data_IF_614907846925
#
_entry.id   IF_614907846925
#
_cell.length_a   1.000
_cell.length_b   1.000
_cell.length_c   1.000
_cell.angle_alpha   90.00
_cell.angle_beta   90.00
_cell.angle_gamma   90.00
#
_symmetry.space_group_name_H-M   'P 1'
#
loop_
_entity.id
_entity.type
_entity.pdbx_description
1 polymer ?
#
# COMPACT_ATOMS: atom_id res chain seq x y z
N UNK A 1 -37.45 -23.09 -23.64
CA UNK A 1 -36.98 -22.28 -23.06
C UNK A 1 -37.30 -20.87 -23.41
N UNK A 2 -37.53 -20.25 -22.63
CA UNK A 2 -38.02 -18.73 -22.62
C UNK A 2 -36.61 -18.02 -23.81
N UNK A 3 -37.03 -17.09 -24.30
CA UNK A 3 -36.16 -16.08 -25.01
C UNK A 3 -35.30 -15.03 -23.75
N UNK A 4 -33.99 -14.95 -24.24
CA UNK A 4 -32.93 -14.25 -23.25
C UNK A 4 -33.80 -12.72 -23.29
N UNK A 5 -33.21 -11.76 -22.66
CA UNK A 5 -33.86 -10.28 -22.78
C UNK A 5 -33.16 -9.61 -24.18
N UNK A 6 -33.86 -8.83 -24.79
CA UNK A 6 -32.95 -8.09 -25.47
C UNK A 6 -32.08 -6.94 -24.81
N UNK A 7 -30.33 -7.30 -24.92
CA UNK A 7 -29.38 -6.65 -24.61
C UNK A 7 -27.96 -7.47 -23.81
N UNK A 8 -28.03 -8.63 -24.23
CA UNK A 8 -27.50 -9.40 -23.72
C UNK A 8 -27.19 -10.47 -25.00
N UNK A 9 -27.15 -9.69 -26.65
CA UNK A 9 -26.54 -10.26 -27.92
C UNK A 9 -24.78 -9.84 -27.21
N UNK A 10 -23.97 -11.64 -26.84
CA UNK A 10 -22.71 -11.46 -27.01
C UNK A 10 -22.28 -11.01 -28.38
N UNK A 11 -21.90 -9.57 -29.12
CA UNK A 11 -21.48 -9.37 -29.93
C UNK A 11 -19.53 -10.28 -30.35
N UNK A 12 -19.91 -11.29 -31.29
CA UNK A 12 -18.75 -12.15 -31.66
C UNK A 12 -17.76 -11.06 -32.15
N UNK A 13 -17.03 -11.44 -30.63
CA UNK A 13 -15.28 -9.93 -30.95
C UNK A 13 -14.73 -10.55 -32.04
N UNK A 14 -15.11 -9.47 -33.13
CA UNK A 14 -14.59 -9.74 -34.48
C UNK A 14 -12.62 -9.81 -34.11
N UNK A 15 -12.06 -11.22 -34.53
CA UNK A 15 -10.78 -10.90 -34.45
C UNK A 15 -10.37 -10.53 -35.87
N UNK A 16 -9.76 -9.46 -35.27
CA UNK A 16 -8.73 -8.46 -36.51
C UNK A 16 -8.13 -7.40 -35.66
N UNK A 17 -8.62 -7.35 -34.45
CA UNK A 17 -7.38 -6.31 -33.55
C UNK A 17 -6.26 -6.95 -32.97
N UNK A 18 -5.67 -7.14 -33.71
CA UNK A 18 -4.25 -7.61 -33.33
C UNK A 18 -4.08 -6.35 -32.26
N UNK A 19 -3.89 -6.76 -30.88
CA UNK A 19 -2.79 -6.27 -30.25
C UNK A 19 -1.92 -5.10 -30.31
N UNK A 20 -1.54 -3.90 -31.17
CA UNK A 20 -0.57 -3.45 -31.44
C UNK A 20 -0.14 -2.83 -30.60
N UNK A 21 0.99 -3.75 -30.07
CA UNK A 21 1.86 -3.75 -29.04
C UNK A 21 3.18 -2.24 -29.45
N UNK A 22 2.81 -1.44 -28.61
CA UNK A 22 3.35 0.22 -28.86
C UNK A 22 4.81 0.10 -28.85
N UNK A 23 5.20 -0.85 -27.89
CA UNK A 23 6.41 -0.35 -27.02
C UNK A 23 6.98 -2.08 -27.36
N UNK A 24 7.92 -2.33 -28.20
CA UNK A 24 9.00 -4.02 -28.09
C UNK A 24 10.00 -3.85 -26.59
N UNK A 25 9.71 -4.48 -26.19
CA UNK A 25 10.54 -5.48 -24.78
C UNK A 25 12.04 -4.80 -24.90
N UNK A 26 12.86 -4.60 -26.20
CA UNK A 26 14.27 -4.07 -26.28
C UNK A 26 14.29 -2.48 -26.63
N UNK A 27 12.79 -1.77 -26.89
CA UNK A 27 12.85 -0.31 -27.16
C UNK A 27 11.71 0.33 -26.03
N UNK A 28 12.11 0.02 -24.75
CA UNK A 28 11.37 1.16 -23.81
C UNK A 28 11.82 2.13 -23.54
N UNK A 29 12.83 2.62 -23.46
CA UNK A 29 13.34 4.14 -23.57
C UNK A 29 13.39 4.50 -24.45
N UNK A 30 12.47 6.30 -23.90
CA UNK A 30 12.11 7.08 -24.62
C UNK A 30 12.41 7.91 -23.66
N UNK A 31 12.70 9.32 -23.92
CA UNK A 31 12.61 11.20 -23.44
C UNK A 31 11.13 11.23 -23.12
N UNK A 32 10.52 11.66 -22.05
CA UNK A 32 9.18 11.51 -21.84
C UNK A 32 8.39 12.69 -22.74
N UNK A 33 9.55 14.11 -23.29
CA UNK A 33 8.36 14.77 -24.32
C UNK A 33 8.25 14.22 -25.72
N UNK A 34 9.22 13.00 -25.90
CA UNK A 34 9.40 12.48 -27.26
C UNK A 34 8.83 11.19 -27.31
N UNK A 35 7.83 11.00 -26.82
CA UNK A 35 7.42 9.49 -26.04
C UNK A 35 6.53 9.07 -26.85
N UNK A 36 6.49 7.77 -27.72
CA UNK A 36 5.24 7.25 -28.21
C UNK A 36 3.74 7.01 -27.61
N UNK A 37 3.91 6.93 -26.40
CA UNK A 37 2.68 7.28 -25.96
C UNK A 37 2.25 8.94 -25.49
N UNK A 38 1.00 9.17 -25.17
CA UNK A 38 0.03 10.24 -25.60
C UNK A 38 0.01 10.66 -24.11
N UNK A 39 0.57 9.92 -23.09
CA UNK A 39 -0.12 9.68 -21.79
C UNK A 39 1.18 10.25 -21.27
N UNK A 40 1.94 9.65 -21.81
CA UNK A 40 3.68 10.07 -20.93
C UNK A 40 3.99 11.20 -21.66
N UNK A 41 3.87 11.83 -22.79
CA UNK A 41 3.83 13.21 -23.34
C UNK A 41 3.40 14.15 -22.36
N UNK A 42 1.99 13.89 -21.93
CA UNK A 42 1.12 14.78 -20.85
C UNK A 42 1.98 15.03 -19.68
N UNK A 43 2.37 13.99 -19.12
CA UNK A 43 2.94 13.70 -17.98
C UNK A 43 4.62 14.78 -17.84
N UNK A 44 5.03 14.51 -19.37
CA UNK A 44 5.70 15.03 -19.21
C UNK A 44 5.95 16.51 -19.01
N UNK A 45 4.54 17.07 -19.89
CA UNK A 45 4.02 18.81 -19.78
C UNK A 45 3.54 19.31 -18.76
N UNK A 46 2.76 18.00 -17.92
CA UNK A 46 2.66 18.35 -16.45
C UNK A 46 4.30 18.51 -15.59
N UNK A 47 4.83 17.97 -15.73
CA UNK A 47 6.56 18.14 -14.96
C UNK A 47 6.98 19.66 -15.39
N UNK A 48 6.72 19.61 -16.68
CA UNK A 48 7.54 21.15 -17.44
C UNK A 48 6.43 21.94 -16.89
N UNK A 49 5.43 22.16 -16.21
CA UNK A 49 4.28 23.42 -15.66
C UNK A 49 4.53 23.32 -14.05
N UNK A 50 4.65 22.30 -13.86
CA UNK A 50 4.76 22.05 -12.30
C UNK A 50 6.32 22.15 -11.41
N UNK A 51 7.11 21.59 -12.05
CA UNK A 51 8.20 21.01 -10.88
C UNK A 51 8.90 22.18 -11.46
N UNK A 52 9.94 23.02 -9.96
CA UNK A 52 10.99 23.40 -10.42
C UNK A 52 12.04 22.93 -10.38
N UNK A 53 13.09 23.90 -10.95
CA UNK A 53 14.62 23.20 -11.09
C UNK A 53 15.53 22.81 -9.47
N UNK A 54 15.98 22.40 -9.32
CA UNK A 54 16.89 21.46 -8.21
C UNK A 54 17.71 22.58 -7.78
N UNK A 55 18.67 22.90 -9.21
CA UNK A 55 19.97 24.31 -8.72
C UNK A 55 19.75 24.95 -7.68
N UNK A 56 20.43 24.65 -7.04
CA UNK A 56 21.35 25.80 -5.63
C UNK A 56 20.72 27.64 -5.86
N UNK A 57 21.30 28.18 -6.54
CA UNK A 57 20.96 29.40 -7.10
C UNK A 57 19.49 30.04 -7.59
N UNK A 58 18.73 28.62 -7.62
CA UNK A 58 16.79 28.97 -7.19
C UNK A 58 16.68 29.46 -6.18
N UNK A 59 15.66 30.00 -5.53
CA UNK A 59 14.86 30.40 -4.20
C UNK A 59 14.19 29.20 -4.18
N UNK A 60 14.29 28.76 -2.22
CA UNK A 60 12.91 27.83 -2.11
C UNK A 60 11.81 28.10 -2.58
N UNK A 61 11.17 27.15 -2.63
CA UNK A 61 9.43 27.54 -3.15
C UNK A 61 8.47 27.14 -2.71
N UNK A 62 8.84 25.85 -1.50
CA UNK A 62 8.02 25.53 -0.51
C UNK A 62 8.81 25.29 1.15
N UNK A 63 8.28 24.82 2.13
CA UNK A 63 9.42 24.45 3.15
C UNK A 63 9.63 23.24 3.71
N UNK A 64 10.80 23.44 3.63
CA UNK A 64 11.30 21.84 4.06
C UNK A 64 10.81 21.21 5.13
N UNK A 65 10.37 20.06 5.44
CA UNK A 65 9.93 19.42 6.63
C UNK A 65 11.25 17.73 6.51
N UNK A 66 11.67 17.66 5.63
CA UNK A 66 12.65 16.65 5.58
C UNK A 66 13.77 16.92 5.48
N UNK A 67 15.60 16.67 5.82
CA UNK A 67 16.65 17.55 5.85
C UNK A 67 17.48 16.77 4.69
N UNK A 68 17.02 15.12 3.97
CA UNK A 68 17.03 14.67 2.56
C UNK A 68 16.00 15.35 1.58
N UNK A 69 14.82 16.55 1.92
CA UNK A 69 14.33 17.12 0.88
C UNK A 69 15.26 17.64 -0.40
N UNK A 70 15.11 17.12 -1.68
CA UNK A 70 16.08 18.25 -2.68
C UNK A 70 16.01 19.95 -2.44
N UNK A 71 15.04 19.80 -2.15
CA UNK A 71 14.55 21.58 -1.86
C UNK A 71 15.36 22.33 -0.59
N UNK A 72 15.75 21.32 0.33
CA UNK A 72 16.60 21.76 1.61
C UNK A 72 18.33 22.27 0.70
N UNK A 73 18.66 22.19 -0.35
CA UNK A 73 19.86 22.69 -1.11
C UNK A 73 19.31 23.82 -1.77
N UNK A 74 18.10 24.59 -1.90
CA UNK A 74 18.36 25.60 -2.30
C UNK A 74 18.24 26.65 -0.96
N UNK A 75 19.15 27.65 -1.32
CA UNK A 75 19.30 28.75 -0.52
C UNK A 75 17.33 29.48 -0.54
N UNK A 76 17.18 29.82 1.09
CA UNK A 76 16.32 30.42 1.47
C UNK A 76 15.84 32.13 0.79
N UNK A 77 17.28 32.65 0.27
CA UNK A 77 17.31 33.45 -0.38
C UNK A 77 18.28 33.12 -1.76
N UNK A 78 17.99 32.37 -2.17
CA UNK A 78 18.79 32.15 -4.26
C UNK A 78 18.68 33.26 -4.41
N UNK A 79 19.70 33.63 -5.40
CA UNK A 79 20.10 34.54 -6.67
C UNK A 79 19.09 34.89 -7.42
N UNK A 80 18.58 33.57 -8.20
CA UNK A 80 17.46 33.34 -9.15
C UNK A 80 16.36 33.16 -8.40
N UNK A 81 15.31 34.16 -9.40
CA UNK A 81 13.92 33.43 -9.35
C UNK A 81 13.12 31.85 -9.61
N UNK A 82 12.78 30.94 -8.67
CA UNK A 82 12.40 29.64 -8.65
C UNK A 82 12.18 29.10 -10.31
N UNK A 83 12.77 28.45 -11.53
CA UNK A 83 12.43 28.27 -13.06
C UNK A 83 11.91 27.34 -13.18
N UNK A 84 11.05 26.75 -13.91
CA UNK A 84 10.80 25.00 -14.01
C UNK A 84 11.69 24.43 -14.88
N UNK A 85 11.79 23.35 -14.26
CA UNK A 85 12.49 22.20 -15.56
C UNK A 85 11.59 22.28 -16.85
N UNK A 86 12.67 21.97 -18.09
CA UNK A 86 12.62 22.01 -19.07
C UNK A 86 13.75 21.27 -20.04
N UNK A 87 15.23 21.01 -19.38
CA UNK A 87 15.79 20.41 -19.99
C UNK A 87 15.47 18.91 -19.52
N UNK A 88 15.61 17.66 -20.39
CA UNK A 88 15.84 16.24 -20.40
C UNK A 88 16.81 15.95 -20.35
N UNK A 89 17.66 15.06 -19.09
CA UNK A 89 18.12 14.24 -19.18
C UNK A 89 18.45 13.29 -20.24
N UNK A 90 19.52 12.97 -20.83
CA UNK A 90 19.76 12.35 -21.90
C UNK A 90 19.54 11.16 -21.68
N UNK A 91 20.17 10.38 -20.48
CA UNK A 91 20.34 9.06 -19.82
C UNK A 91 19.08 8.86 -19.18
N UNK A 92 17.95 9.53 -18.61
CA UNK A 92 16.87 8.60 -17.92
C UNK A 92 15.82 9.43 -18.54
N UNK A 93 15.97 10.49 -19.45
CA UNK A 93 15.05 10.92 -20.54
C UNK A 93 13.95 12.31 -19.50
N UNK A 94 13.99 11.99 -18.35
CA UNK A 94 12.52 12.77 -17.50
C UNK A 94 13.36 14.48 -17.27
N UNK A 95 12.57 15.47 -17.23
CA UNK A 95 12.85 17.22 -17.39
C UNK A 95 13.61 16.58 -16.05
N UNK A 96 14.63 17.47 -15.65
CA UNK A 96 15.10 17.53 -14.47
C UNK A 96 15.28 18.98 -14.22
N UNK A 97 16.01 19.90 -15.31
CA UNK A 97 16.37 21.19 -15.13
C UNK A 97 16.07 22.18 -15.69
N UNK A 98 16.12 23.60 -15.33
CA UNK A 98 15.55 24.53 -16.44
C UNK A 98 16.43 24.59 -17.76
N UNK A 99 17.71 24.37 -17.56
CA UNK A 99 18.29 24.47 -18.75
C UNK A 99 19.99 23.33 -19.00
N UNK A 100 20.65 23.13 -19.72
CA UNK A 100 21.64 22.46 -19.96
C UNK A 100 22.88 22.75 -19.00
N UNK A 101 23.12 24.31 -18.65
CA UNK A 101 23.99 25.11 -17.64
C UNK A 101 23.75 24.12 -16.36
N UNK A 102 22.65 24.69 -15.84
CA UNK A 102 21.78 24.23 -14.58
C UNK A 102 21.95 22.45 -15.04
N UNK A 103 22.01 21.49 -15.52
CA UNK A 103 22.02 20.29 -15.55
C UNK A 103 23.44 20.24 -15.37
N UNK A 104 24.41 20.07 -16.01
CA UNK A 104 25.80 20.37 -16.50
C UNK A 104 26.31 20.61 -15.19
N UNK A 105 26.01 21.55 -14.11
CA UNK A 105 26.53 22.26 -12.83
C UNK A 105 25.94 20.86 -11.77
N UNK A 106 24.61 20.46 -12.00
CA UNK A 106 23.79 19.81 -11.16
C UNK A 106 24.16 18.22 -11.26
N UNK A 107 25.14 17.58 -12.35
CA UNK A 107 25.21 16.83 -13.27
C UNK A 107 25.56 15.59 -12.49
N UNK A 108 26.70 15.61 -11.20
CA UNK A 108 27.43 15.02 -10.16
C UNK A 108 26.16 13.93 -9.18
N UNK A 109 25.05 15.08 -8.59
CA UNK A 109 23.99 14.81 -8.13
C UNK A 109 22.64 13.82 -8.52
N UNK A 110 22.79 14.65 -9.68
CA UNK A 110 22.00 14.07 -10.77
C UNK A 110 22.19 12.36 -11.10
N UNK A 111 23.11 12.39 -11.28
CA UNK A 111 23.76 10.65 -11.26
C UNK A 111 23.47 9.81 -10.17
N UNK A 112 23.11 10.16 -8.86
CA UNK A 112 22.76 9.32 -8.15
C UNK A 112 21.52 8.68 -7.96
N UNK A 113 20.45 9.52 -8.71
CA UNK A 113 19.67 9.32 -9.10
C UNK A 113 18.77 8.79 -10.04
N UNK A 114 19.94 9.35 -11.08
CA UNK A 114 19.81 9.10 -12.71
C UNK A 114 18.82 7.65 -13.56
N UNK A 115 20.29 6.36 -12.84
CA UNK A 115 19.47 5.50 -13.12
C UNK A 115 18.38 4.64 -12.59
N UNK A 116 17.84 5.20 -11.62
CA UNK A 116 16.42 4.47 -10.61
C UNK A 116 15.40 5.59 -11.80
N UNK A 117 15.45 6.80 -12.16
CA UNK A 117 15.12 8.08 -13.11
C UNK A 117 14.56 7.04 -14.31
N UNK A 118 15.74 5.98 -14.86
CA UNK A 118 15.78 5.71 -16.08
C UNK A 118 14.73 4.66 -16.21
N UNK A 119 15.10 3.51 -14.81
CA UNK A 119 14.22 3.06 -14.56
C UNK A 119 12.84 2.55 -14.51
N UNK A 120 12.36 4.04 -13.78
CA UNK A 120 11.43 4.87 -13.82
C UNK A 120 10.47 5.03 -15.41
N UNK A 121 10.93 5.60 -15.88
CA UNK A 121 10.92 5.66 -17.55
C UNK A 121 10.97 4.53 -18.05
N UNK A 122 11.67 3.17 -17.93
CA UNK A 122 11.92 2.12 -18.78
C UNK A 122 10.00 1.09 -18.20
N UNK A 123 9.78 1.78 -16.75
CA UNK A 123 8.62 0.85 -16.33
C UNK A 123 7.53 1.38 -16.87
N UNK A 124 7.34 2.84 -16.89
CA UNK A 124 5.89 3.74 -16.96
C UNK A 124 5.60 3.41 -18.50
N UNK A 125 6.76 2.87 -19.82
CA UNK A 125 6.55 2.56 -21.13
C UNK A 125 6.33 1.38 -21.45
N UNK A 126 6.89 0.66 -20.15
CA UNK A 126 6.72 -1.40 -20.16
C UNK A 126 4.89 -1.31 -19.88
N UNK A 127 4.53 -0.36 -18.53
CA UNK A 127 2.94 -0.41 -19.03
C UNK A 127 2.25 -0.16 -19.82
N UNK A 128 2.80 0.99 -21.11
CA UNK A 128 2.00 1.81 -21.94
C UNK A 128 2.58 1.10 -23.47
N UNK A 129 2.70 -0.12 -23.04
CA UNK A 129 3.76 -1.13 -24.18
C UNK A 129 2.44 -1.68 -25.34
N UNK A 130 1.71 -2.11 -24.14
CA UNK A 130 0.46 -3.55 -25.02
C UNK A 130 0.48 -4.49 -24.67
N UNK A 131 1.87 -4.98 -24.02
CA UNK A 131 2.09 -6.22 -23.96
C UNK A 131 0.87 -6.68 -23.03
N UNK A 132 1.42 -8.25 -23.17
CA UNK A 132 0.92 -9.18 -21.80
C UNK A 132 1.47 -9.48 -21.15
N UNK A 133 1.10 -8.85 -19.70
CA UNK A 133 1.53 -9.05 -18.16
C UNK A 133 1.34 -10.21 -17.59
N UNK A 134 2.12 -11.23 -17.83
CA UNK A 134 1.87 -12.87 -17.24
C UNK A 134 2.28 -11.95 -15.42
N UNK A 135 3.15 -11.54 -15.21
CA UNK A 135 2.80 -11.37 -13.65
C UNK A 135 1.69 -11.19 -13.36
N UNK A 136 0.65 -10.49 -13.53
CA UNK A 136 -0.37 -9.99 -12.83
C UNK A 136 -1.56 -11.42 -13.42
N UNK A 137 -1.08 -12.26 -13.98
CA UNK A 137 -1.74 -13.61 -13.14
C UNK A 137 -1.26 -14.47 -12.10
N UNK A 138 -2.36 -14.05 -11.37
CA UNK A 138 -2.19 -14.68 -10.03
C UNK A 138 -2.53 -16.09 -9.38
N UNK A 139 -1.85 -17.04 -8.68
CA UNK A 139 -2.39 -18.26 -8.41
C UNK A 139 -3.32 -18.25 -7.40
N UNK A 140 -4.42 -19.10 -7.91
CA UNK A 140 -5.13 -19.63 -7.20
C UNK A 140 -4.89 -20.12 -5.45
N UNK A 141 -5.88 -20.85 -5.01
CA UNK A 141 -5.65 -21.53 -3.53
C UNK A 141 -4.74 -22.64 -3.86
N UNK A 142 -3.64 -22.52 -3.00
CA UNK A 142 -2.49 -23.96 -2.54
C UNK A 142 -3.16 -24.83 -2.07
N UNK A 143 -3.04 -25.68 -2.22
CA UNK A 143 -2.79 -27.23 -1.45
C UNK A 143 -2.45 -26.60 0.20
N UNK A 144 -3.13 -27.43 1.16
CA UNK A 144 -3.31 -26.61 2.42
C UNK A 144 -1.90 -27.00 2.97
N UNK A 145 -1.17 -28.04 2.51
CA UNK A 145 -0.07 -28.72 3.30
C UNK A 145 1.19 -27.73 2.76
N UNK A 146 0.50 -26.95 1.86
CA UNK A 146 2.08 -25.83 0.66
C UNK A 146 2.38 -24.80 2.41
N UNK A 147 3.28 -24.15 2.57
CA UNK A 147 3.76 -23.84 3.15
C UNK A 147 4.35 -22.72 2.69
N UNK A 148 3.99 -21.44 2.84
CA UNK A 148 4.27 -19.74 2.26
C UNK A 148 5.40 -19.66 3.50
N UNK A 149 6.22 -19.31 2.10
CA UNK A 149 7.84 -18.33 3.15
C UNK A 149 7.66 -17.28 2.96
N UNK A 150 7.61 -16.30 3.81
CA UNK A 150 8.16 -14.67 3.77
C UNK A 150 9.64 -14.49 4.03
N UNK A 151 10.45 -15.17 3.47
CA UNK A 151 12.03 -14.91 3.68
C UNK A 151 12.09 -13.71 2.74
N UNK A 152 11.50 -13.66 2.09
CA UNK A 152 12.24 -12.43 0.69
C UNK A 152 10.83 -12.57 -0.84
N UNK A 153 10.45 -11.82 -1.22
CA UNK A 153 9.86 -11.64 -2.55
C UNK A 153 10.11 -13.20 -3.39
N UNK A 154 11.23 -13.26 -3.48
CA UNK A 154 11.36 -14.58 -4.50
C UNK A 154 10.41 -15.79 -3.74
N UNK A 155 11.45 -16.42 -2.56
CA UNK A 155 10.73 -17.21 -2.08
C UNK A 155 8.96 -17.18 -1.38
N UNK A 156 8.52 -16.20 -1.39
CA UNK A 156 7.15 -15.77 -0.97
C UNK A 156 6.56 -15.94 -2.51
N UNK A 157 6.91 -15.48 -3.86
CA UNK A 157 6.28 -16.12 -5.45
C UNK A 157 6.59 -17.68 -5.47
N UNK A 158 7.98 -17.77 -5.16
CA UNK A 158 7.78 -19.53 -5.43
C UNK A 158 6.84 -20.36 -4.11
N UNK A 159 7.09 -20.11 -3.42
CA UNK A 159 5.86 -20.61 -2.66
C UNK A 159 4.40 -20.88 -2.51
N UNK A 160 4.33 -19.49 -3.04
CA UNK A 160 2.60 -19.12 -3.35
C UNK A 160 2.84 -19.61 -4.98
N UNK A 161 3.34 -20.49 -5.88
CA UNK A 161 3.38 -20.92 -7.06
C UNK A 161 3.15 -19.94 -7.97
N UNK A 162 3.30 -18.63 -8.08
CA UNK A 162 3.53 -17.54 -8.78
C UNK A 162 4.09 -18.26 -10.16
N UNK A 163 3.73 -17.88 -11.40
CA UNK A 163 4.80 -17.82 -12.71
C UNK A 163 5.90 -17.39 -12.39
N UNK A 164 6.95 -18.29 -13.11
CA UNK A 164 8.70 -17.86 -12.75
C UNK A 164 8.96 -16.45 -13.28
N UNK A 165 8.67 -15.34 -12.60
CA UNK A 165 9.46 -13.87 -12.63
C UNK A 165 10.91 -14.18 -13.09
N UNK A 166 11.29 -13.82 -14.03
CA UNK A 166 13.09 -13.78 -14.46
C UNK A 166 13.90 -12.94 -14.88
N UNK A 167 12.38 -11.49 -14.76
CA UNK A 167 13.00 -10.36 -15.01
C UNK A 167 13.00 -8.98 -14.19
N UNK A 168 13.69 -8.37 -13.36
CA UNK A 168 13.29 -7.86 -12.69
C UNK A 168 12.39 -6.38 -12.94
N UNK A 169 12.20 -6.12 -13.96
CA UNK A 169 11.10 -5.25 -14.50
C UNK A 169 9.97 -5.84 -14.15
N UNK A 170 9.51 -7.20 -14.71
CA UNK A 170 8.62 -7.87 -14.16
C UNK A 170 8.22 -8.42 -12.59
N UNK A 171 8.98 -8.21 -12.06
CA UNK A 171 9.21 -8.35 -10.76
C UNK A 171 8.68 -6.65 -9.82
N UNK A 172 9.83 -5.90 -10.21
CA UNK A 172 9.08 -4.41 -9.77
C UNK A 172 7.51 -3.91 -10.19
N UNK A 173 6.97 -4.58 -11.45
CA UNK A 173 5.32 -4.13 -11.68
C UNK A 173 4.69 -5.33 -10.57
N UNK A 174 4.72 -6.92 -10.43
CA UNK A 174 4.19 -7.48 -9.94
C UNK A 174 3.97 -7.27 -8.18
N UNK A 175 5.26 -6.69 -7.66
CA UNK A 175 5.35 -6.21 -5.97
C UNK A 175 5.04 -5.21 -6.14
N UNK A 176 4.39 -4.35 -7.31
CA UNK A 176 3.78 -3.07 -6.89
C UNK A 176 2.38 -3.14 -6.42
N UNK A 177 1.72 -3.96 -6.41
CA UNK A 177 0.34 -4.24 -6.46
C UNK A 177 0.32 -5.23 -5.30
N UNK A 178 1.23 -6.39 -4.97
CA UNK A 178 1.14 -6.95 -4.50
C UNK A 178 1.79 -6.70 -2.88
N UNK A 179 2.62 -5.54 -2.63
CA UNK A 179 3.06 -5.39 -1.64
C UNK A 179 1.65 -4.72 -0.38
N UNK A 180 0.93 -4.42 -0.68
CA UNK A 180 -0.26 -4.22 0.22
C UNK A 180 -1.09 -5.31 0.95
N UNK A 181 -1.38 -6.38 0.17
CA UNK A 181 -1.59 -7.74 1.15
C UNK A 181 -0.81 -8.42 1.44
N UNK A 182 0.32 -8.52 0.76
CA UNK A 182 1.85 -9.51 1.41
C UNK A 182 2.15 -8.64 2.36
N UNK A 183 2.51 -7.71 2.28
CA UNK A 183 2.66 -6.94 3.79
C UNK A 183 1.89 -7.03 5.21
N UNK A 184 0.13 -7.63 4.99
CA UNK A 184 -0.57 -7.73 6.15
C UNK A 184 -0.50 -9.12 6.44
N UNK A 185 -0.24 -9.99 5.29
CA UNK A 185 0.22 -11.69 5.60
C UNK A 185 1.23 -11.66 6.24
N UNK A 186 2.21 -11.29 5.90
CA UNK A 186 4.00 -11.40 6.38
C UNK A 186 3.94 -10.95 8.00
N UNK A 187 2.99 -9.96 8.72
CA UNK A 187 2.81 -9.91 9.73
C UNK A 187 1.77 -10.52 10.92
N UNK A 188 1.00 -11.16 10.11
CA UNK A 188 -0.59 -11.90 10.63
C UNK A 188 -0.34 -13.46 10.40
N UNK A 189 0.96 -13.97 9.93
CA UNK A 189 1.08 -15.21 9.19
C UNK A 189 1.73 -15.87 10.57
N UNK A 190 1.92 -17.40 10.59
CA UNK A 190 2.09 -17.94 12.11
C UNK A 190 4.13 -18.26 11.49
N UNK A 191 4.19 -18.18 10.23
CA UNK A 191 5.61 -18.38 9.48
C UNK A 191 5.61 -16.78 9.37
N UNK A 192 5.77 -15.95 10.20
CA UNK A 192 6.15 -14.31 9.69
C UNK A 192 7.66 -14.30 9.80
N UNK A 193 8.44 -13.45 9.29
CA UNK A 193 9.59 -13.48 9.29
C UNK A 193 10.05 -12.05 10.41
N UNK A 194 9.15 -11.98 11.26
CA UNK A 194 9.60 -10.93 12.42
C UNK A 194 9.32 -11.89 13.63
N UNK A 195 10.29 -12.01 14.26
CA UNK A 195 10.76 -12.65 14.99
C UNK A 195 11.07 -11.55 16.29
N UNK A 196 11.05 -12.37 17.57
CA UNK A 196 11.59 -11.56 18.88
C UNK A 196 12.86 -11.99 19.31
N UNK A 197 14.07 -12.88 18.53
CA UNK A 197 15.48 -13.41 18.61
C UNK A 197 16.14 -12.09 18.98
N UNK A 198 17.46 -12.23 19.20
CA UNK A 198 18.60 -11.26 18.81
C UNK A 198 18.27 -10.72 17.35
N UNK A 199 18.54 -9.50 16.82
CA UNK A 199 18.40 -8.47 15.54
C UNK A 199 17.09 -8.78 15.14
N UNK A 200 15.82 -9.42 15.48
CA UNK A 200 14.60 -9.27 15.14
C UNK A 200 13.73 -8.13 15.94
N UNK A 201 12.70 -7.75 15.17
CA UNK A 201 11.97 -6.37 15.01
C UNK A 201 10.69 -6.49 16.16
N UNK A 202 10.36 -7.98 16.49
CA UNK A 202 9.04 -8.41 17.12
C UNK A 202 9.48 -7.79 18.33
N UNK A 203 8.35 -7.11 19.20
CA UNK A 203 8.53 -6.78 20.58
C UNK A 203 8.07 -7.81 21.66
N UNK A 204 8.40 -8.25 22.66
CA UNK A 204 7.11 -9.11 23.75
C UNK A 204 5.92 -8.81 23.82
N UNK A 205 5.57 -7.36 23.58
CA UNK A 205 4.28 -7.11 23.74
C UNK A 205 3.99 -7.32 22.00
N UNK A 206 4.48 -7.12 21.54
CA UNK A 206 4.38 -7.34 19.85
C UNK A 206 3.70 -9.11 20.01
N UNK A 207 4.56 -10.00 20.18
CA UNK A 207 4.77 -11.48 20.89
C UNK A 207 3.36 -11.95 21.47
N UNK A 208 2.98 -11.17 22.36
CA UNK A 208 1.92 -11.33 22.86
C UNK A 208 0.43 -11.30 22.42
N UNK A 209 0.48 -10.16 21.75
CA UNK A 209 -0.84 -9.53 21.01
C UNK A 209 -1.03 -10.37 19.51
N UNK A 210 -0.29 -10.35 18.56
CA UNK A 210 0.05 -11.42 17.65
C UNK A 210 0.01 -12.60 17.34
N UNK A 211 0.62 -12.96 18.72
CA UNK A 211 0.37 -14.74 18.71
C UNK A 211 -1.29 -15.09 18.68
N UNK A 212 -2.02 -14.02 19.18
CA UNK A 212 -3.74 -14.44 18.96
C UNK A 212 -4.11 -14.13 18.34
N UNK A 213 -4.13 -13.22 17.78
CA UNK A 213 -4.33 -13.38 16.05
C UNK A 213 -3.53 -14.40 15.06
N UNK A 214 -2.38 -15.19 15.34
CA UNK A 214 -1.95 -15.82 14.66
C UNK A 214 -2.72 -17.05 15.09
N UNK A 215 -2.94 -17.47 16.17
CA UNK A 215 -3.48 -18.73 16.48
C UNK A 215 -5.08 -18.90 16.00
N UNK A 216 -5.77 -17.84 16.51
CA UNK A 216 -6.88 -17.68 15.23
C UNK A 216 -6.85 -17.77 13.47
N UNK A 217 -5.57 -17.54 13.37
CA UNK A 217 -5.66 -17.19 11.81
C UNK A 217 -5.39 -18.27 10.77
N UNK A 218 -4.70 -19.60 11.99
CA UNK A 218 -3.86 -20.52 11.51
C UNK A 218 -5.04 -21.88 12.63
N UNK A 219 -6.22 -22.20 12.28
CA UNK A 219 -7.28 -22.70 13.43
C UNK A 219 -6.72 -24.69 13.12
N UNK A 220 -6.33 -25.43 14.38
CA UNK A 220 -5.61 -26.87 14.28
C UNK A 220 -7.09 -27.30 12.67
N UNK A 221 -6.38 -28.27 12.15
CA UNK A 221 -7.50 -29.58 11.54
C UNK A 221 -8.53 -29.74 11.90
N UNK A 222 -9.67 -29.06 12.12
CA UNK A 222 -11.23 -29.57 12.42
C UNK A 222 -11.20 -30.86 11.90
N UNK A 223 -10.97 -31.84 12.65
CA UNK A 223 -11.15 -33.73 12.57
C UNK A 223 -12.76 -33.79 12.28
N UNK A 224 -13.57 -32.84 11.95
CA UNK A 224 -14.67 -33.09 11.43
C UNK A 224 -15.23 -33.61 10.51
N UNK A 225 -15.70 -35.11 10.88
CA UNK A 225 -15.78 -35.94 9.75
C UNK A 225 -16.82 -35.79 8.96
N UNK A 226 -17.77 -35.55 7.62
CA UNK A 226 -18.99 -35.33 7.36
C UNK A 226 -20.31 -35.69 8.21
N UNK A 227 -19.91 -36.25 9.80
CA UNK A 227 -21.14 -36.31 10.56
C UNK A 227 -21.69 -34.99 11.25
N UNK A 228 -23.37 -34.82 11.08
CA UNK A 228 -23.78 -33.75 11.73
C UNK A 228 -23.18 -33.45 13.03
N UNK A 229 -23.08 -34.11 13.84
CA UNK A 229 -22.49 -34.32 14.82
C UNK A 229 -21.06 -33.70 15.47
N UNK A 230 -20.36 -33.49 14.35
CA UNK A 230 -19.23 -32.76 14.23
C UNK A 230 -18.91 -31.68 13.68
N UNK A 231 -19.95 -30.76 13.68
CA UNK A 231 -20.25 -29.61 12.60
C UNK A 231 -19.59 -28.31 13.74
N UNK A 232 -18.65 -27.94 13.26
CA UNK A 232 -18.26 -26.64 14.56
C UNK A 232 -18.90 -25.48 13.94
N UNK A 233 -18.84 -24.17 14.26
CA UNK A 233 -19.20 -23.22 14.07
C UNK A 233 -17.87 -22.69 13.42
N UNK A 234 -17.87 -22.52 12.40
CA UNK A 234 -17.33 -21.42 11.31
C UNK A 234 -16.88 -20.04 11.94
N UNK A 235 -15.41 -19.95 12.27
CA UNK A 235 -15.00 -18.92 13.15
C UNK A 235 -15.56 -17.64 12.36
N UNK A 236 -16.63 -16.43 13.58
CA UNK A 236 -16.09 -15.20 12.52
C UNK A 236 -15.06 -14.86 11.65
N UNK A 237 -14.78 -14.43 10.66
CA UNK A 237 -13.91 -13.87 9.80
C UNK A 237 -13.10 -12.81 10.67
N UNK A 238 -11.86 -12.21 10.04
CA UNK A 238 -11.14 -11.95 10.46
C UNK A 238 -10.96 -10.21 10.25
N UNK A 239 -11.43 -9.43 10.70
CA UNK A 239 -11.61 -8.14 9.97
C UNK A 239 -10.13 -7.27 9.91
N UNK A 240 -9.75 -6.98 8.86
CA UNK A 240 -8.64 -5.49 8.87
C UNK A 240 -8.92 -4.53 8.27
N UNK A 241 -9.28 -3.58 9.14
CA UNK A 241 -9.43 -2.10 9.06
C UNK A 241 -8.47 -1.39 8.82
N UNK A 242 -8.58 -1.10 7.30
CA UNK A 242 -7.20 -0.41 6.46
C UNK A 242 -8.03 1.30 6.55
N UNK A 243 -7.56 2.26 7.65
CA UNK A 243 -8.09 3.34 7.73
C UNK A 243 -6.83 4.32 7.20
N UNK A 244 -7.65 5.38 6.42
CA UNK A 244 -6.96 6.31 5.45
C UNK A 244 -6.93 5.77 4.15
N UNK A 245 -7.47 4.63 3.90
CA UNK A 245 -7.48 4.21 2.42
C UNK A 245 -7.53 4.97 1.28
N UNK A 246 -6.33 5.46 0.48
CA UNK A 246 -6.63 5.74 -0.80
C UNK A 246 -6.36 4.82 -1.83
N UNK A 247 -5.13 4.69 -2.96
CA UNK A 247 -4.79 3.98 -3.78
C UNK A 247 -5.17 2.43 -3.60
N UNK A 248 -4.91 2.07 -2.28
CA UNK A 248 -5.13 0.75 -1.86
C UNK A 248 -6.86 0.09 -1.91
N UNK A 249 -7.56 0.94 -1.87
CA UNK A 249 -9.10 0.49 -2.40
C UNK A 249 -9.49 0.46 -3.66
N UNK A 250 -8.40 0.61 -4.52
CA UNK A 250 -8.88 0.70 -6.15
C UNK A 250 -7.65 -0.17 -6.88
N UNK A 251 -6.94 -1.06 -5.61
CA UNK A 251 -6.40 -2.02 -5.88
C UNK A 251 -7.41 -3.17 -6.78
N UNK A 252 -6.82 -4.19 -7.92
CA UNK A 252 -8.15 -5.13 -8.40
C UNK A 252 -8.15 -6.03 -6.86
N UNK A 253 -9.38 -6.65 -7.65
CA UNK A 253 -10.13 -7.71 -6.51
C UNK A 253 -9.18 -9.17 -6.34
N UNK A 254 -8.30 -9.38 -7.25
CA UNK A 254 -7.60 -10.53 -7.22
C UNK A 254 -6.22 -10.18 -6.82
N UNK A 255 -6.24 -9.35 -6.66
CA UNK A 255 -4.96 -8.82 -5.79
C UNK A 255 -5.11 -8.91 -4.39
N UNK A 256 -6.47 -8.29 -3.50
CA UNK A 256 -6.67 -8.44 -2.34
C UNK A 256 -6.75 -9.80 -2.14
N UNK A 257 -7.42 -10.63 -2.84
CA UNK A 257 -7.74 -12.34 -2.93
C UNK A 257 -6.72 -13.01 -1.76
N UNK A 258 -5.34 -12.58 -2.54
CA UNK A 258 -4.08 -12.98 -2.27
C UNK A 258 -3.53 -13.06 -0.62
N UNK A 259 -4.33 -12.20 -0.61
CA UNK A 259 -4.37 -12.16 1.51
C UNK A 259 -5.25 -13.46 1.61
N UNK A 260 -6.05 -13.94 1.31
CA UNK A 260 -7.10 -14.76 1.93
C UNK A 260 -6.47 -16.16 1.51
N UNK A 261 -5.59 -16.18 0.77
CA UNK A 261 -4.78 -17.31 -0.24
C UNK A 261 -3.66 -17.89 0.65
N UNK A 262 -3.35 -16.94 1.63
CA UNK A 262 -2.60 -17.48 2.49
C UNK A 262 -3.00 -18.03 3.73
N UNK A 263 -4.36 -17.95 3.82
CA UNK A 263 -4.74 -18.45 5.34
C UNK A 263 -5.86 -19.13 4.73
N UNK A 264 -5.58 -20.90 4.70
CA UNK A 264 -6.72 -21.31 3.77
C UNK A 264 -7.87 -21.91 4.56
N UNK A 265 -7.75 -21.50 6.19
CA UNK A 265 -9.03 -22.06 6.78
C UNK A 265 -9.93 -21.03 7.25
N UNK A 266 -9.72 -19.47 7.12
CA UNK A 266 -10.47 -18.54 7.61
C UNK A 266 -10.84 -18.07 6.43
N UNK A 267 -11.84 -16.96 6.85
CA UNK A 267 -12.81 -15.84 6.25
C UNK A 267 -12.00 -14.61 5.97
N UNK A 268 -11.74 -12.96 5.79
CA UNK A 268 -11.34 -12.08 6.10
C UNK A 268 -12.58 -11.11 5.54
N UNK A 269 -12.77 -10.08 6.28
CA UNK A 269 -13.44 -8.77 5.81
C UNK A 269 -12.67 -8.23 6.19
N UNK A 270 -12.44 -7.30 4.78
CA UNK A 270 -11.23 -5.86 5.11
C UNK A 270 -12.18 -4.77 4.73
N UNK A 271 -12.64 -3.87 5.30
CA UNK A 271 -12.99 -2.79 5.53
C UNK A 271 -12.12 -0.94 5.59
N UNK A 272 -12.02 -0.88 4.33
CA UNK A 272 -11.74 0.26 3.56
C UNK A 272 -11.92 1.27 4.21
N UNK A 273 -11.44 2.21 4.72
CA UNK A 273 -12.42 3.47 5.83
C UNK A 273 -11.21 4.77 5.32
N UNK A 274 -12.05 5.90 4.64
CA UNK A 274 -11.13 6.97 4.29
C UNK A 274 -12.23 8.23 3.34
N UNK A 275 -12.17 9.31 3.80
CA UNK A 275 -12.99 10.18 2.72
C UNK A 275 -12.28 9.69 1.17
N UNK A 276 -11.30 9.36 1.15
CA UNK A 276 -10.39 9.10 -0.15
C UNK A 276 -10.64 7.51 -0.45
N UNK A 277 -11.42 6.44 0.05
CA UNK A 277 -11.72 5.61 -0.35
C UNK A 277 -12.43 5.06 -1.51
N UNK A 278 -12.63 5.93 -2.31
CA UNK A 278 -13.33 5.85 -3.51
C UNK A 278 -13.26 6.82 -4.89
N UNK A 279 -11.72 7.02 -4.31
CA UNK A 279 -10.78 7.86 -5.12
C UNK A 279 -10.57 7.00 -6.64
N UNK A 280 -10.87 7.29 -7.83
CA UNK A 280 -10.28 6.43 -9.08
C UNK A 280 -11.31 5.62 -9.57
N UNK A 281 -12.47 5.61 -8.51
CA UNK A 281 -13.81 4.86 -8.76
C UNK A 281 -14.97 5.10 -9.25
N UNK A 282 -14.93 6.25 -10.41
CA UNK A 282 -15.84 6.87 -10.47
C UNK A 282 -16.93 6.49 -11.53
N UNK A 283 -16.83 4.99 -12.03
CA UNK A 283 -17.66 4.42 -12.59
C UNK A 283 -18.82 3.07 -11.65
N UNK A 284 -18.16 3.58 -10.27
CA UNK A 284 -18.85 3.02 -9.06
C UNK A 284 -19.77 3.58 -8.26
N UNK A 285 -19.86 5.48 -8.89
CA UNK A 285 -20.79 6.03 -8.46
C UNK A 285 -22.48 6.25 -9.61
N UNK A 286 -23.79 6.07 -8.50
CA UNK A 286 -23.52 7.02 -7.43
C UNK A 286 -23.29 5.78 -5.99
N UNK A 287 -22.71 6.43 -4.84
CA UNK A 287 -22.65 5.44 -3.64
C UNK A 287 -24.07 4.71 -2.85
N UNK A 288 -24.11 4.01 -2.34
CA UNK A 288 -25.41 3.48 -2.10
C UNK A 288 -26.01 4.53 -1.05
N UNK A 289 -27.48 4.41 -1.32
CA UNK A 289 -28.25 4.97 -0.33
C UNK A 289 -27.98 4.84 0.92
N UNK A 290 -28.30 5.58 1.85
CA UNK A 290 -27.78 5.61 3.53
C UNK A 290 -29.01 4.92 3.97
N UNK A 291 -29.25 3.70 4.08
CA UNK A 291 -30.63 3.24 4.83
C UNK A 291 -30.62 2.40 6.09
N UNK A 292 -31.34 2.32 6.88
CA UNK A 292 -31.16 1.34 8.11
C UNK A 292 -30.37 0.84 8.15
N UNK A 293 -30.05 -0.22 7.39
CA UNK A 293 -29.29 -1.51 7.21
C UNK A 293 -27.77 -1.46 6.80
N UNK A 294 -27.39 -0.07 5.84
CA UNK A 294 -26.34 1.03 5.42
C UNK A 294 -26.54 2.27 5.87
N UNK A 295 -26.32 2.55 7.51
CA UNK A 295 -26.49 4.07 7.73
C UNK A 295 -25.58 4.68 7.15
N UNK A 296 -23.67 4.11 6.88
CA UNK A 296 -22.82 5.08 6.12
C UNK A 296 -22.94 4.58 4.76
N UNK A 297 -23.65 4.18 3.60
CA UNK A 297 -23.48 4.30 2.78
C UNK A 297 -22.76 3.42 1.95
N UNK A 298 -22.39 2.45 2.83
CA UNK A 298 -20.89 1.65 2.69
C UNK A 298 -21.17 1.15 1.19
N UNK A 299 -20.11 0.74 0.13
CA UNK A 299 -20.07 -0.39 -0.98
C UNK A 299 -19.85 -1.39 -0.40
N UNK A 300 -20.51 -2.12 -0.53
CA UNK A 300 -20.32 -4.12 0.31
C UNK A 300 -20.07 -4.86 -1.06
N UNK A 301 -18.92 -5.36 -1.16
CA UNK A 301 -18.57 -6.78 -1.84
C UNK A 301 -18.20 -7.77 -1.50
N UNK A 302 -19.45 -8.93 -1.34
CA UNK A 302 -19.52 -10.17 -0.77
C UNK A 302 -19.74 -11.28 -1.96
N UNK A 303 -18.97 -11.42 -2.94
CA UNK A 303 -19.19 -11.95 -3.77
C UNK A 303 -17.69 -12.21 -4.70
N UNK A 304 -16.67 -11.81 -4.04
CA UNK A 304 -15.52 -11.75 -4.26
C UNK A 304 -15.11 -13.34 -4.43
N UNK A 305 -15.35 -13.96 -2.97
CA UNK A 305 -14.81 -15.23 -2.75
C UNK A 305 -15.31 -15.68 -1.06
N UNK A 306 -15.05 -16.85 -1.65
CA UNK A 306 -16.28 -17.29 -0.06
C UNK A 306 -15.66 -17.08 1.65
N UNK A 307 -14.01 -16.24 0.80
CA UNK A 307 -13.19 -16.60 2.17
C UNK A 307 -13.13 -14.78 2.40
N UNK A 308 -13.10 -14.32 1.48
CA UNK A 308 -13.46 -12.24 1.04
C UNK A 308 -14.47 -11.84 0.62
N UNK A 309 -14.34 -10.99 2.04
CA UNK A 309 -15.58 -9.92 1.86
C UNK A 309 -15.26 -8.19 1.72
N UNK A 310 -15.29 -7.36 0.79
CA UNK A 310 -14.62 -6.16 1.06
C UNK A 310 -16.06 -5.57 1.20
N UNK A 311 -15.73 -3.89 2.28
CA UNK A 311 -16.73 -3.03 2.51
C UNK A 311 -16.03 -1.64 2.48
N UNK A 312 -16.35 -0.93 1.70
CA UNK A 312 -15.42 0.58 1.65
C UNK A 312 -16.56 1.62 2.11
N UNK A 313 -16.40 2.40 2.67
CA UNK A 313 -16.95 3.45 3.53
C UNK A 313 -15.90 4.75 3.16
N UNK A 314 -16.98 5.76 2.83
CA UNK A 314 -16.12 7.32 2.43
C UNK A 314 -16.70 8.20 3.56
N UNK A 315 -15.96 7.92 5.03
CA UNK A 315 -16.27 8.49 6.06
C UNK A 315 -14.61 8.36 6.93
N UNK A 316 -14.55 9.14 8.07
CA UNK A 316 -13.73 9.38 8.59
C UNK A 316 -13.88 7.97 9.61
N UNK A 317 -12.54 7.20 10.41
CA UNK A 317 -13.11 6.11 11.07
C UNK A 317 -13.68 6.73 12.25
N UNK A 318 -13.22 7.90 13.00
CA UNK A 318 -13.51 8.46 14.81
C UNK A 318 -15.08 8.29 14.19
N UNK A 319 -16.11 8.83 13.31
CA UNK A 319 -17.18 8.91 13.29
C UNK A 319 -17.81 7.12 13.28
N UNK A 320 -16.99 6.50 12.62
CA UNK A 320 -17.83 5.19 12.32
C UNK A 320 -17.51 4.36 13.87
N UNK A 321 -16.28 4.84 14.84
CA UNK A 321 -15.96 4.84 15.57
C UNK A 321 -16.64 4.89 16.96
N UNK A 322 -17.08 6.01 16.89
CA UNK A 322 -18.25 6.92 18.01
C UNK A 322 -19.59 6.25 17.75
N UNK A 323 -20.00 5.96 16.60
CA UNK A 323 -21.26 5.67 15.85
C UNK A 323 -21.43 3.49 16.85
N UNK A 324 -20.67 3.48 16.79
CA UNK A 324 -20.21 1.80 17.73
C UNK A 324 -20.68 0.93 16.24
N UNK A 325 -20.04 1.53 14.86
CA UNK A 325 -21.03 0.51 13.96
C UNK A 325 -20.07 -0.82 13.69
N UNK A 326 -18.76 -0.67 14.30
CA UNK A 326 -17.61 -1.79 13.92
C UNK A 326 -17.22 -2.49 15.29
N UNK A 327 -18.42 -2.18 16.79
CA UNK A 327 -18.25 -2.88 18.20
C UNK A 327 -19.46 -4.49 18.37
N UNK A 328 -18.64 -4.98 19.09
CA UNK A 328 -17.45 -5.12 19.97
C UNK A 328 -16.30 -5.26 18.98
N UNK A 329 -14.95 -4.61 19.34
CA UNK A 329 -13.89 -5.23 18.95
C UNK A 329 -13.06 -5.94 19.61
N UNK A 330 -12.40 -6.90 18.88
CA UNK A 330 -11.83 -8.41 19.33
C UNK A 330 -10.39 -8.41 18.56
N UNK A 331 -9.23 -8.24 19.94
CA UNK A 331 -7.94 -8.04 19.85
C UNK A 331 -7.42 -9.87 19.03
N UNK A 332 -8.61 -10.94 18.97
CA UNK A 332 -7.79 -11.97 18.71
C UNK A 332 -8.32 -12.49 17.31
N UNK A 333 -9.43 -11.51 16.55
CA UNK A 333 -10.00 -11.59 14.98
C UNK A 333 -9.78 -10.25 14.32
N UNK A 334 -9.67 -9.00 15.15
CA UNK A 334 -9.10 -7.29 14.17
C UNK A 334 -7.91 -7.03 14.32
N UNK A 335 -7.64 -6.38 12.86
CA UNK A 335 -6.52 -5.65 12.82
C UNK A 335 -6.68 -3.92 12.44
N UNK A 336 -5.74 -3.07 12.44
CA UNK A 336 -5.75 -1.90 11.84
C UNK A 336 -4.57 -2.23 10.80
N UNK A 337 -5.06 -1.62 9.71
CA UNK A 337 -3.83 -1.01 8.85
C UNK A 337 -4.07 0.74 8.59
N UNK A 338 -2.73 0.91 8.46
CA UNK A 338 -2.37 2.61 7.89
C UNK A 338 -1.09 2.36 6.83
N UNK A 339 -1.93 2.45 6.04
CA UNK A 339 -0.54 2.72 4.90
C UNK A 339 -0.54 4.16 4.63
N UNK A 340 0.85 4.31 4.56
CA UNK A 340 1.71 6.04 4.26
C UNK A 340 0.70 6.74 4.94
N UNK A 341 0.47 7.17 6.28
CA UNK A 341 -0.86 7.50 6.92
C UNK A 341 -0.35 9.18 7.00
N UNK A 342 0.96 9.41 7.17
CA UNK A 342 1.04 10.57 7.18
C UNK A 342 0.88 11.53 8.64
N UNK A 343 1.12 10.16 9.66
CA UNK A 343 0.70 11.00 11.61
C UNK A 343 1.68 11.93 12.01
N UNK A 344 2.57 12.14 11.58
CA UNK A 344 3.02 13.21 11.76
C UNK A 344 3.41 14.30 10.72
N UNK A 345 3.07 14.20 9.52
CA UNK A 345 3.25 15.04 8.56
C UNK A 345 2.60 16.61 8.62
N UNK A 346 2.97 17.50 8.43
CA UNK A 346 2.21 18.84 8.54
C UNK A 346 1.05 18.75 8.28
N UNK A 347 0.96 18.25 6.77
CA UNK A 347 -0.44 18.49 5.96
C UNK A 347 -1.89 17.53 6.36
N UNK A 348 -1.47 16.55 7.36
CA UNK A 348 -2.62 15.25 7.52
C UNK A 348 -2.43 15.10 8.79
N UNK A 349 -1.40 15.87 10.05
CA UNK A 349 -1.29 15.05 11.20
C UNK A 349 -2.75 15.77 12.43
N UNK A 350 -3.19 16.59 11.96
CA UNK A 350 -4.48 17.15 12.29
C UNK A 350 -5.88 16.49 12.32
N UNK A 351 -6.04 15.72 11.14
CA UNK A 351 -7.16 14.99 11.01
C UNK A 351 -6.27 13.34 11.71
N UNK A 352 -5.69 13.51 12.15
CA UNK A 352 -4.73 12.00 13.13
C UNK A 352 -5.10 12.23 14.38
N UNK A 353 -5.31 12.91 14.95
CA UNK A 353 -5.09 13.61 15.87
C UNK A 353 -6.61 12.98 16.88
N UNK A 354 -7.70 13.25 16.19
CA UNK A 354 -8.72 12.41 16.56
C UNK A 354 -8.87 11.23 16.50
N UNK A 355 -8.50 10.99 15.46
CA UNK A 355 -8.11 9.30 15.57
C UNK A 355 -7.34 8.33 16.26
N UNK A 356 -6.40 9.32 16.51
CA UNK A 356 -5.49 8.02 16.81
C UNK A 356 -5.65 7.70 18.76
N UNK A 357 -6.42 8.49 19.23
CA UNK A 357 -6.93 8.31 20.85
C UNK A 357 -7.72 6.80 20.67
N UNK A 358 -9.05 6.98 19.85
CA UNK A 358 -9.87 6.05 19.47
C UNK A 358 -9.47 4.44 19.28
N UNK A 359 -8.23 4.89 18.71
CA UNK A 359 -7.49 3.52 17.70
C UNK A 359 -6.66 3.05 18.71
N UNK A 360 -6.34 3.70 19.71
CA UNK A 360 -5.47 3.22 21.00
C UNK A 360 -6.40 2.48 22.16
N UNK A 361 -7.86 2.98 22.25
CA UNK A 361 -9.13 2.46 22.84
C UNK A 361 -9.11 1.21 22.45
N UNK A 362 -9.23 0.56 21.06
CA UNK A 362 -9.76 -0.79 20.52
C UNK A 362 -8.84 -2.18 21.16
N UNK A 363 -7.24 -1.54 21.81
CA UNK A 363 -6.46 -2.72 22.37
C UNK A 363 -6.00 -3.49 21.14
N UNK A 364 -6.69 -3.37 19.59
CA UNK A 364 -6.32 -4.24 19.08
C UNK A 364 -5.00 -3.65 17.97
N UNK A 365 -4.05 -4.78 17.55
CA UNK A 365 -2.98 -3.85 16.90
C UNK A 365 -3.28 -3.27 15.55
N UNK A 366 -2.46 -2.19 15.56
CA UNK A 366 -1.95 -1.15 14.58
C UNK A 366 -0.87 -1.02 13.61
N UNK A 367 -1.30 -1.86 12.71
CA UNK A 367 -0.03 -2.01 11.91
C UNK A 367 0.28 -0.46 10.68
N UNK A 368 1.93 -0.27 10.47
CA UNK A 368 1.87 1.13 9.95
C UNK A 368 2.78 1.15 8.92
N UNK A 369 2.67 1.80 7.59
CA UNK A 369 3.34 1.94 6.78
C UNK A 369 4.07 3.00 6.50
N UNK A 370 5.21 3.33 5.89
CA UNK A 370 5.66 4.67 5.58
C UNK A 370 6.39 4.58 3.89
N UNK A 371 6.83 5.76 3.43
CA UNK A 371 7.08 5.96 1.88
C UNK A 371 8.78 5.96 2.17
N UNK A 372 9.15 6.70 3.10
CA UNK A 372 10.71 6.73 3.45
C UNK A 372 10.92 6.48 5.21
N UNK A 373 12.26 6.20 5.75
CA UNK A 373 12.78 6.01 6.67
C UNK A 373 12.23 7.38 7.83
N UNK A 374 12.31 8.40 7.01
CA UNK A 374 12.35 10.32 7.26
C UNK A 374 10.96 10.06 8.05
N UNK A 375 9.99 9.55 6.66
CA UNK A 375 8.66 9.71 7.10
C UNK A 375 7.95 8.52 8.29
N UNK A 376 8.52 7.38 8.09
CA UNK A 376 8.72 6.36 9.23
C UNK A 376 8.79 6.94 10.55
N UNK A 377 9.97 7.49 10.88
CA UNK A 377 10.54 8.59 12.07
C UNK A 377 9.58 9.09 12.24
N UNK A 378 9.64 10.26 11.54
CA UNK A 378 8.46 11.29 12.15
C UNK A 378 7.25 11.01 12.65
N UNK A 379 6.51 10.03 12.02
CA UNK A 379 5.16 9.22 12.60
C UNK A 379 5.40 8.86 13.74
N UNK A 380 6.48 7.53 14.15
CA UNK A 380 6.58 7.71 15.28
C UNK A 380 7.19 8.57 16.64
N UNK A 381 7.72 9.44 16.07
CA UNK A 381 8.02 10.21 17.01
C UNK A 381 6.66 10.87 17.54
N UNK A 382 5.74 11.44 16.44
CA UNK A 382 4.66 12.21 16.48
C UNK A 382 3.67 10.90 17.44
N UNK A 383 3.60 10.14 17.55
CA UNK A 383 3.09 8.53 18.48
C UNK A 383 3.42 8.97 19.82
N UNK A 384 4.77 9.02 19.84
CA UNK A 384 5.10 8.94 21.03
C UNK A 384 5.12 10.44 22.17
N UNK A 385 5.12 11.54 21.24
CA UNK A 385 5.11 12.98 21.62
C UNK A 385 2.80 12.90 22.20
N UNK A 386 2.45 12.59 21.30
CA UNK A 386 1.22 12.61 21.63
C UNK A 386 0.45 12.00 22.50
N UNK A 387 0.79 10.24 22.44
CA UNK A 387 0.18 9.62 23.05
C UNK A 387 1.47 8.26 24.31
N UNK A 388 2.90 8.38 23.81
CA UNK A 388 3.89 7.46 24.31
C UNK A 388 3.07 6.70 25.76
N UNK A 389 3.03 7.52 26.66
CA UNK A 389 2.38 6.76 28.17
C UNK A 389 1.61 5.82 27.84
N UNK A 390 0.26 6.20 26.54
CA UNK A 390 -0.17 4.74 26.48
C UNK A 390 0.00 4.11 25.20
N UNK A 391 0.81 3.85 24.84
CA UNK A 391 1.02 3.17 23.27
C UNK A 391 2.14 2.36 24.05
N UNK A 392 1.94 0.75 23.37
CA UNK A 392 3.14 -0.38 23.43
C UNK A 392 3.42 -0.66 21.67
N UNK A 393 4.93 -0.50 21.89
CA UNK A 393 5.40 -0.75 20.56
C UNK A 393 5.29 -2.67 20.38
N UNK A 394 4.60 -2.94 19.17
CA UNK A 394 4.71 -4.46 18.93
C UNK A 394 5.81 -4.82 17.94
N UNK A 395 5.67 -3.93 16.79
CA UNK A 395 7.07 -4.43 15.87
C UNK A 395 7.85 -2.96 15.78
N UNK A 396 9.14 -2.68 15.83
CA UNK A 396 10.28 -2.02 16.04
C UNK A 396 10.00 -1.59 14.61
N UNK A 397 10.09 -0.21 14.45
CA UNK A 397 10.20 0.43 13.06
C UNK A 397 11.53 -0.27 11.94
N UNK A 398 11.47 -0.08 10.55
CA UNK A 398 12.55 -0.61 9.97
C UNK A 398 11.81 -0.90 8.60
N UNK A 399 12.71 -0.99 7.56
CA UNK A 399 12.27 -1.45 6.68
C UNK A 399 11.66 -2.97 5.95
N UNK A 400 10.28 -2.15 5.36
CA UNK A 400 9.28 -3.51 5.07
C UNK A 400 10.31 -4.39 4.16
N UNK A 401 10.22 -5.91 4.39
CA UNK A 401 10.69 -7.12 3.66
C UNK A 401 10.04 -6.88 2.25
N UNK A 402 9.01 -6.62 2.43
CA UNK A 402 7.84 -7.16 1.17
C UNK A 402 7.51 -5.41 0.71
N UNK A 403 8.46 -4.59 0.65
CA UNK A 403 8.09 -3.06 -0.17
C UNK A 403 8.07 -3.17 -1.60
N UNK A 404 7.27 -2.05 -2.12
CA UNK A 404 7.74 -2.47 -3.60
C UNK A 404 8.93 -2.05 -4.08
N UNK A 405 9.16 -3.19 -5.36
CA UNK A 405 10.59 -2.95 -5.69
C UNK A 405 10.72 -2.36 -6.54
N UNK A 406 9.54 -1.68 -7.52
CA UNK A 406 9.23 -0.16 -8.07
C UNK A 406 9.26 1.05 -7.68
N UNK A 407 10.25 1.76 -8.60
CA UNK A 407 9.96 3.46 -7.82
C UNK A 407 8.95 3.86 -8.54
N UNK A 408 8.61 5.14 -7.90
CA UNK A 408 7.65 6.47 -8.30
C UNK A 408 8.20 7.38 -8.17
N UNK A 409 7.78 8.21 -9.51
CA UNK A 409 8.18 9.64 -9.61
C UNK A 409 7.50 10.70 -9.18
N UNK A 410 8.02 11.77 -8.36
CA UNK A 410 6.79 12.71 -7.81
C UNK A 410 7.03 13.44 -9.10
N UNK A 411 5.76 14.09 -9.60
CA UNK A 411 5.53 14.46 -10.89
C UNK A 411 5.76 16.29 -10.74
N UNK A 412 5.69 16.44 -9.45
CA UNK A 412 5.76 18.32 -8.94
C UNK A 412 7.64 18.44 -8.25
N UNK A 413 8.36 17.00 -8.05
CA UNK A 413 9.33 16.89 -7.80
C UNK A 413 10.25 16.00 -8.40
N UNK A 414 10.90 16.04 -10.08
CA UNK A 414 11.41 15.14 -10.25
C UNK A 414 12.52 14.35 -9.77
N UNK A 415 13.34 14.94 -8.40
CA UNK A 415 14.20 14.39 -7.75
C UNK A 415 13.59 13.83 -6.63
N UNK A 416 12.66 14.31 -6.34
CA UNK A 416 11.99 12.97 -5.40
C UNK A 416 11.54 11.78 -5.97
N UNK A 417 12.06 10.42 -5.53
CA UNK A 417 11.49 9.28 -6.17
C UNK A 417 11.33 8.54 -4.30
N UNK A 418 10.43 7.84 -4.51
CA UNK A 418 9.72 7.06 -3.67
C UNK A 418 9.60 5.56 -3.75
N UNK A 419 9.51 4.79 -3.09
CA UNK A 419 9.10 3.37 -3.45
C UNK A 419 7.95 2.59 -2.28
N UNK A 420 6.55 2.34 -2.78
CA UNK A 420 5.52 2.26 -2.04
C UNK A 420 6.11 1.30 -1.07
N UNK A 421 5.30 1.45 0.11
CA UNK A 421 5.46 0.98 1.15
C UNK A 421 6.50 0.26 1.74
N UNK A 422 7.80 1.20 2.12
CA UNK A 422 8.98 0.93 2.36
C UNK A 422 9.15 0.55 3.48
N UNK A 423 8.69 1.40 4.79
CA UNK A 423 8.96 1.35 6.36
C UNK A 423 7.63 0.83 6.71
N UNK A 424 7.38 -0.42 7.71
CA UNK A 424 6.65 -1.01 8.73
C UNK A 424 7.01 -0.88 9.98
N UNK A 425 5.97 -0.90 10.98
CA UNK A 425 6.22 -0.97 11.96
C UNK A 425 4.52 -1.43 12.93
N UNK A 426 4.23 -1.26 13.97
CA UNK A 426 3.17 -1.63 14.66
C UNK A 426 3.34 -1.57 16.05
N UNK A 427 2.18 -1.23 16.47
CA UNK A 427 1.37 -0.49 17.74
C UNK A 427 0.40 -0.65 18.16
N UNK A 428 0.25 -0.70 19.43
CA UNK A 428 -1.06 -0.56 20.03
C UNK A 428 -1.44 0.05 21.36
N UNK A 429 -2.20 0.27 21.82
CA UNK A 429 -3.28 0.85 22.90
C UNK A 429 -2.48 0.10 23.93
N UNK A 430 -1.67 0.60 25.41
CA UNK A 430 -1.58 -0.31 26.46
C UNK A 430 -2.70 -1.42 27.38
N UNK A 431 -2.45 -1.97 27.74
CA UNK A 431 -3.43 -2.97 28.61
C UNK A 431 -2.80 -2.96 30.22
N UNK A 432 -3.53 -2.57 30.85
CA UNK A 432 -2.85 -2.38 32.11
C UNK A 432 -3.43 -3.95 33.21
N UNK A 433 -2.65 -4.62 33.56
CA UNK A 433 -2.63 -5.71 34.33
C UNK A 433 -3.66 -4.72 35.40
N UNK A 434 -4.37 -6.08 35.58
CA UNK A 434 -5.34 -5.83 36.71
C UNK A 434 -4.66 -6.01 37.89
N UNK A 435 -3.86 -4.90 38.57
CA UNK A 435 -3.25 -5.10 39.95
C UNK A 435 -4.19 -5.76 41.42
N UNK A 436 -3.91 -7.09 41.89
CA UNK A 436 -4.52 -6.81 42.95
C UNK A 436 -4.65 -6.26 44.09
N UNK A 437 -5.19 -5.45 44.55
CA UNK A 437 -5.00 -4.50 46.07
C UNK A 437 -4.64 -5.70 46.59
N UNK A 438 -3.35 -5.71 47.67
CA UNK A 438 -2.98 -6.45 48.38
C UNK A 438 -3.89 -5.95 50.23
N UNK A 439 -4.49 -6.22 50.53
CA UNK A 439 -5.75 -6.17 51.74
C UNK A 439 -4.65 -5.77 52.91
N UNK A 440 -4.48 -4.40 53.25
CA UNK A 440 -3.49 -4.06 54.02
C UNK A 440 -4.12 -4.12 55.93
#
# INVERSE_FOLDING_TARGET
MPPSPPGLESAPTTASQARNVLLKRNNLFHSFSNSPSPEIRRRAAFIKQHAYCPHHSHRQTRVVNDPEDPEAQKAVHGTLPPAHVRHECPDCGIPVSCSEEHFADDYERHLEICDTLREINEDDHDLRSGRFFPEFEYPGMQMEEALVNFTNWDTYLYSREHQAINDDRSLRQATRLLTYPVTIGSVLHELSPYNAKSGGRLTVEGLKSLSALRYTLHPPRSGAGGDIKGLRPNPPPVRVFIVGARAESSLPREVWIQLAHMFPRVSFHLNFIGPESMANRDDEFPLPERTPSNPFGAVVEDRISHELKISTFVEYYHTLHRAGHFYPYDPYFDCFMLFHPGLGHPASSAEWEETLPLLLETKVPILVSGYTEFDMQRDLKWVQEKMGGEVDILLEPGENRFRSLRWDLNDLDPQDISCGNWGLWAFRGKRYETTTKDEA
#
